data_IF_091580219005
#
_entry.id   IF_091580219005
#
_cell.length_a   1.000
_cell.length_b   1.000
_cell.length_c   1.000
_cell.angle_alpha   90.00
_cell.angle_beta   90.00
_cell.angle_gamma   90.00
#
_symmetry.space_group_name_H-M   'P 1'
#
loop_
_entity.id
_entity.type
_entity.pdbx_description
1 polymer ?
#
# COMPACT_ATOMS: atom_id res chain seq x y z
N UNK A 1 -15.48 -2.53 -28.78
CA UNK A 1 -14.32 -3.15 -28.18
C UNK A 1 -14.29 -2.04 -27.21
N UNK A 2 -14.55 -3.04 -26.13
CA UNK A 2 -14.42 -2.07 -24.59
C UNK A 2 -12.77 -1.84 -24.16
N UNK A 3 -12.24 -0.43 -24.58
CA UNK A 3 -11.50 0.32 -24.20
C UNK A 3 -11.44 0.70 -22.51
N UNK A 4 -11.82 -0.70 -21.51
CA UNK A 4 -12.02 -0.69 -20.44
C UNK A 4 -10.85 -1.12 -19.46
N UNK A 5 -9.77 -1.27 -19.21
CA UNK A 5 -8.53 -1.36 -18.80
C UNK A 5 -7.27 -0.44 -18.95
N UNK A 6 -7.88 0.83 -18.26
CA UNK A 6 -6.83 1.68 -18.67
C UNK A 6 -5.62 1.40 -17.47
N UNK A 7 -4.17 0.52 -18.62
CA UNK A 7 -3.48 0.30 -17.96
C UNK A 7 -2.92 0.65 -16.35
N UNK A 8 -2.70 -0.41 -15.49
CA UNK A 8 -2.70 -0.20 -14.16
C UNK A 8 -0.81 1.02 -14.21
N UNK A 9 -0.18 0.42 -15.14
CA UNK A 9 1.52 1.33 -14.93
C UNK A 9 1.42 3.17 -15.57
N UNK A 10 0.74 3.33 -16.53
CA UNK A 10 0.64 4.48 -16.62
C UNK A 10 -0.27 5.44 -15.38
N UNK A 11 -1.23 5.28 -15.09
CA UNK A 11 -2.34 5.71 -14.03
C UNK A 11 -0.71 5.95 -12.48
N UNK A 12 -0.39 4.29 -11.87
CA UNK A 12 0.67 4.31 -10.80
C UNK A 12 1.30 5.23 -11.38
N UNK A 13 2.37 5.37 -12.85
CA UNK A 13 3.59 6.65 -12.82
C UNK A 13 3.08 7.73 -12.69
N UNK A 14 2.13 7.88 -12.99
CA UNK A 14 1.31 9.49 -12.70
C UNK A 14 1.09 9.81 -11.57
N UNK A 15 0.66 9.06 -10.63
CA UNK A 15 0.41 8.82 -9.37
C UNK A 15 1.69 9.22 -8.51
N UNK A 16 3.13 9.09 -8.85
CA UNK A 16 3.67 8.76 -8.54
C UNK A 16 4.81 10.13 -8.10
N UNK A 17 4.20 10.95 -9.51
CA UNK A 17 4.94 12.10 -10.32
C UNK A 17 4.43 13.05 -9.77
N UNK A 18 2.54 12.95 -9.16
CA UNK A 18 2.24 14.15 -9.00
C UNK A 18 2.64 13.96 -7.40
N UNK A 19 2.59 12.85 -6.80
CA UNK A 19 3.00 12.78 -5.29
C UNK A 19 4.67 13.03 -5.21
N UNK A 20 5.41 13.24 -6.19
CA UNK A 20 6.83 13.63 -5.66
C UNK A 20 6.88 15.32 -5.93
N UNK A 21 6.46 15.93 -7.25
CA UNK A 21 6.60 17.41 -7.42
C UNK A 21 5.88 17.93 -6.33
N UNK A 22 4.07 17.24 -5.67
CA UNK A 22 3.73 18.32 -4.73
C UNK A 22 4.54 18.09 -3.50
N UNK A 23 4.95 16.57 -3.28
CA UNK A 23 6.13 16.66 -1.98
C UNK A 23 7.40 17.30 -2.01
N UNK A 24 7.99 17.91 -3.10
CA UNK A 24 9.52 18.34 -3.53
C UNK A 24 9.88 19.20 -2.50
N UNK A 25 9.11 20.60 -2.34
CA UNK A 25 8.75 21.74 -1.48
C UNK A 25 9.40 21.27 0.03
N UNK A 26 8.91 20.14 0.63
CA UNK A 26 9.29 19.75 1.51
C UNK A 26 10.38 18.76 2.01
N UNK A 27 10.26 17.74 0.64
CA UNK A 27 11.59 16.96 0.65
C UNK A 27 13.07 17.88 0.52
N UNK A 28 13.02 18.99 -0.26
CA UNK A 28 14.23 20.22 -0.42
C UNK A 28 14.38 20.55 1.32
N UNK A 29 13.94 21.06 2.09
CA UNK A 29 13.97 21.32 3.07
C UNK A 29 14.84 20.41 3.84
N UNK A 30 14.90 18.91 3.76
CA UNK A 30 15.52 18.06 4.47
C UNK A 30 16.71 17.42 3.49
N UNK A 31 17.15 18.15 2.12
CA UNK A 31 18.19 17.72 1.30
C UNK A 31 19.73 17.65 1.96
N UNK A 32 20.06 18.15 2.88
CA UNK A 32 21.40 18.02 3.31
C UNK A 32 21.35 16.50 4.43
N UNK A 33 20.17 15.82 5.00
CA UNK A 33 20.26 14.39 5.40
C UNK A 33 20.06 13.68 4.30
N UNK A 34 19.53 13.75 3.19
CA UNK A 34 19.06 13.08 2.26
C UNK A 34 20.38 12.92 1.15
N UNK A 35 21.40 14.24 1.31
CA UNK A 35 22.56 13.88 0.33
C UNK A 35 23.85 12.92 1.27
N UNK A 36 23.59 12.82 2.82
CA UNK A 36 24.24 11.88 3.19
C UNK A 36 24.82 10.66 2.82
N UNK A 37 25.41 9.85 2.75
CA UNK A 37 25.88 8.33 2.82
C UNK A 37 24.98 7.44 2.93
N UNK A 38 24.69 7.61 3.86
CA UNK A 38 23.54 7.00 4.71
C UNK A 38 22.04 7.37 4.45
N UNK A 39 21.61 8.46 4.38
CA UNK A 39 20.43 8.89 3.97
C UNK A 39 19.89 8.49 2.73
N UNK A 40 21.01 8.43 1.47
CA UNK A 40 20.79 8.22 -0.05
C UNK A 40 20.55 6.71 0.06
N UNK A 41 21.18 6.27 1.28
CA UNK A 41 21.26 4.65 1.03
C UNK A 41 19.78 3.79 1.68
N UNK A 42 18.62 4.74 2.49
CA UNK A 42 17.84 4.50 2.97
C UNK A 42 16.83 5.18 1.76
N UNK A 43 16.38 5.81 1.27
CA UNK A 43 15.74 6.49 0.21
C UNK A 43 16.07 5.84 -0.89
N UNK A 44 17.25 5.19 -1.59
CA UNK A 44 17.77 4.27 -2.61
C UNK A 44 16.26 3.06 -1.97
N UNK A 45 16.77 2.51 -1.19
CA UNK A 45 16.24 0.90 -0.44
C UNK A 45 14.83 1.76 -0.29
N UNK A 46 14.06 2.38 0.04
CA UNK A 46 12.39 2.76 -0.11
C UNK A 46 12.55 2.69 -1.12
N UNK A 47 12.82 3.51 -2.36
CA UNK A 47 12.45 3.71 -3.34
C UNK A 47 12.38 2.30 -4.92
N UNK A 48 13.35 1.51 -4.46
CA UNK A 48 13.93 0.42 -4.97
C UNK A 48 12.75 -0.87 -4.45
N UNK A 49 13.37 -1.26 -3.50
CA UNK A 49 12.49 -2.26 -2.61
C UNK A 49 11.16 -2.16 -1.93
N UNK A 50 11.17 -1.12 -1.02
CA UNK A 50 9.94 -1.04 -0.49
C UNK A 50 9.16 -0.61 -1.59
N UNK A 51 8.89 0.44 -2.43
CA UNK A 51 7.95 0.87 -3.03
C UNK A 51 7.92 0.59 -4.97
N UNK A 52 9.18 0.09 -5.67
CA UNK A 52 9.13 -0.44 -6.76
C UNK A 52 9.05 -1.57 -7.01
N UNK A 53 10.05 -2.84 -6.54
CA UNK A 53 9.67 -4.48 -6.55
C UNK A 53 8.11 -4.17 -5.84
N UNK A 54 7.29 -3.89 -4.73
CA UNK A 54 5.97 -3.75 -4.63
C UNK A 54 5.18 -3.80 -5.17
N UNK A 55 5.05 -2.91 -6.11
CA UNK A 55 4.12 -2.25 -7.47
C UNK A 55 3.94 -2.94 -8.16
N UNK A 56 5.75 -3.31 -8.48
CA UNK A 56 5.65 -4.75 -9.94
C UNK A 56 4.87 -5.79 -9.56
N UNK A 57 5.12 -6.08 -7.87
CA UNK A 57 4.69 -8.06 -7.55
C UNK A 57 3.11 -7.43 -7.85
N UNK A 58 2.52 -6.13 -7.10
CA UNK A 58 1.07 -6.23 -7.63
C UNK A 58 0.52 -5.91 -8.57
N UNK A 59 0.88 -4.90 -9.51
CA UNK A 59 0.27 -4.84 -10.66
C UNK A 59 0.51 -6.25 -11.32
N UNK A 60 1.72 -7.26 -11.49
CA UNK A 60 1.31 -8.56 -11.83
C UNK A 60 0.18 -9.50 -10.92
N UNK A 61 -0.25 -8.93 -9.88
CA UNK A 61 -1.16 -10.20 -8.76
C UNK A 61 -2.34 -9.89 -9.45
N UNK A 62 -2.15 -8.17 -9.35
CA UNK A 62 -4.00 -7.95 -9.40
C UNK A 62 -4.80 -8.37 -10.82
N UNK A 63 -3.50 -8.62 -11.85
CA UNK A 63 -4.16 -9.44 -13.27
C UNK A 63 -4.08 -10.57 -13.12
N UNK A 64 -3.92 -11.36 -11.96
CA UNK A 64 -4.24 -12.44 -11.69
C UNK A 64 -5.28 -13.22 -10.53
N UNK A 65 -5.49 -12.49 -9.80
CA UNK A 65 -6.26 -12.03 -8.21
C UNK A 65 -7.71 -11.89 -8.63
N UNK A 66 -8.33 -12.60 -8.45
CA UNK A 66 -10.11 -12.23 -8.42
C UNK A 66 -10.07 -10.72 -7.46
N UNK A 67 -10.61 -10.07 -8.14
CA UNK A 67 -10.88 -8.45 -7.24
C UNK A 67 -11.11 -8.55 -5.92
N UNK A 68 -12.07 -9.16 -5.22
CA UNK A 68 -12.24 -10.03 -3.63
C UNK A 68 -11.16 -10.40 -3.03
N UNK A 69 -10.31 -11.21 -3.54
CA UNK A 69 -9.20 -11.81 -3.02
C UNK A 69 -8.10 -10.31 -2.80
N UNK A 70 -7.81 -9.71 -4.18
CA UNK A 70 -6.87 -8.41 -4.05
C UNK A 70 -7.19 -7.66 -3.04
N UNK A 71 -8.34 -7.59 -2.17
CA UNK A 71 -8.89 -6.57 -1.45
C UNK A 71 -8.76 -7.12 -0.02
N UNK A 72 -8.84 -8.45 -0.46
CA UNK A 72 -8.38 -9.29 0.70
C UNK A 72 -6.94 -8.72 1.36
N UNK A 73 -6.09 -9.12 1.04
CA UNK A 73 -5.22 -9.16 0.86
C UNK A 73 -4.34 -7.60 1.29
N UNK A 74 -4.98 -6.99 0.53
CA UNK A 74 -4.88 -5.20 1.22
C UNK A 74 -5.18 -5.17 2.31
N UNK A 75 -6.77 -6.04 2.79
CA UNK A 75 -6.86 -5.50 4.42
C UNK A 75 -6.04 -6.12 4.98
N UNK A 76 -4.96 -7.63 4.76
CA UNK A 76 -3.84 -7.92 5.38
C UNK A 76 -2.90 -7.12 5.63
N UNK A 77 -2.28 -6.24 4.66
CA UNK A 77 -1.40 -5.61 4.80
C UNK A 77 -1.27 -4.85 6.36
N UNK A 78 -2.20 -3.69 6.84
CA UNK A 78 -2.03 -3.53 7.84
C UNK A 78 -2.35 -3.81 9.18
N UNK A 79 -2.64 -5.10 8.93
CA UNK A 79 -2.83 -6.11 9.89
C UNK A 79 -1.06 -6.83 10.02
N UNK A 80 -0.37 -6.96 9.00
CA UNK A 80 0.99 -7.26 9.20
C UNK A 80 1.52 -6.33 9.66
N UNK A 81 1.64 -5.24 9.58
CA UNK A 81 2.62 -3.94 9.83
C UNK A 81 2.92 -3.77 11.51
N UNK A 82 1.77 -4.35 12.39
CA UNK A 82 2.26 -4.20 13.64
C UNK A 82 2.50 -5.72 14.14
N UNK A 83 2.13 -6.77 13.12
CA UNK A 83 2.96 -8.16 13.50
C UNK A 83 5.00 -8.44 13.07
N UNK A 84 4.77 -7.59 12.47
CA UNK A 84 6.75 -6.84 11.82
C UNK A 84 7.19 -6.04 12.59
N UNK A 85 6.36 -5.21 13.00
CA UNK A 85 6.96 -4.53 14.33
C UNK A 85 7.21 -5.37 15.38
N UNK A 86 6.00 -6.20 15.94
CA UNK A 86 6.46 -6.96 17.33
C UNK A 86 7.61 -8.49 17.00
N UNK A 87 7.74 -8.59 15.52
CA UNK A 87 8.92 -9.46 15.20
C UNK A 87 9.99 -8.99 15.15
N UNK A 88 10.02 -7.64 14.73
CA UNK A 88 11.67 -7.27 14.20
C UNK A 88 12.12 -6.42 14.89
N UNK A 89 11.91 -5.38 15.85
CA UNK A 89 12.21 -4.47 16.90
C UNK A 89 12.00 -5.02 18.45
N UNK A 90 11.22 -5.98 18.73
CA UNK A 90 10.92 -6.73 20.26
C UNK A 90 10.48 -5.82 20.84
N UNK A 91 10.38 -4.24 20.96
CA UNK A 91 9.52 -3.63 21.93
C UNK A 91 8.30 -4.02 22.10
N UNK A 92 8.20 -3.95 23.18
CA UNK A 92 6.41 -4.32 23.52
C UNK A 92 5.44 -3.22 22.82
N UNK A 93 4.58 -2.76 21.50
CA UNK A 93 3.93 -1.89 21.26
C UNK A 93 3.17 -1.27 22.12
N UNK A 94 3.38 -0.14 22.32
CA UNK A 94 2.79 0.93 22.66
C UNK A 94 1.54 0.82 23.07
N UNK A 95 0.31 1.57 23.73
CA UNK A 95 -0.77 1.73 23.88
C UNK A 95 -1.17 2.11 22.61
N UNK A 96 -0.87 3.12 21.88
CA UNK A 96 -1.87 3.09 20.67
C UNK A 96 -1.32 2.43 19.81
N UNK A 97 0.07 1.85 19.32
CA UNK A 97 -0.18 0.57 18.69
C UNK A 97 -0.74 -0.51 18.93
N UNK A 98 -1.08 -0.87 19.89
CA UNK A 98 -2.14 -1.82 20.36
C UNK A 98 -3.57 -1.65 19.39
N UNK A 99 -4.28 -0.42 20.55
CA UNK A 99 -5.13 0.43 20.19
C UNK A 99 -5.54 0.52 18.25
N UNK A 100 -4.80 1.12 17.49
CA UNK A 100 -4.74 1.39 16.12
C UNK A 100 -4.75 -0.28 15.83
N UNK A 101 -3.61 -1.04 15.59
CA UNK A 101 -4.28 -2.59 15.54
C UNK A 101 -5.27 -3.61 15.92
N UNK A 102 -6.32 -3.18 17.50
CA UNK A 102 -6.97 -3.71 17.25
C UNK A 102 -8.54 -2.94 16.55
N UNK A 103 -8.49 -1.37 16.31
CA UNK A 103 -9.20 -1.21 15.25
C UNK A 103 -9.24 -1.76 14.03
N UNK A 104 -7.91 -2.15 13.05
CA UNK A 104 -7.76 -2.45 11.93
C UNK A 104 -8.27 -3.80 12.02
N UNK A 105 -8.41 -4.36 13.21
CA UNK A 105 -8.43 -6.24 13.09
C UNK A 105 -10.13 -6.06 13.09
N UNK A 106 -10.75 -4.73 14.17
CA UNK A 106 -12.15 -5.00 14.26
C UNK A 106 -12.65 -4.14 12.64
N UNK A 107 -11.96 -4.03 12.31
CA UNK A 107 -12.87 -3.28 10.74
C UNK A 107 -12.54 -4.68 9.79
N UNK A 108 -11.65 -5.43 9.92
CA UNK A 108 -11.48 -6.43 8.86
C UNK A 108 -12.40 -7.80 8.99
N UNK A 109 -12.41 -7.41 10.31
CA UNK A 109 -13.62 -8.53 11.06
C UNK A 109 -15.40 -7.92 10.36
N UNK A 110 -15.57 -7.01 10.55
CA UNK A 110 -16.30 -6.20 10.27
C UNK A 110 -16.91 -6.23 8.52
N UNK A 111 -15.57 -5.99 8.52
CA UNK A 111 -15.74 -6.27 6.74
C UNK A 111 -15.81 -7.65 5.95
N UNK A 112 -15.70 -8.81 6.62
CA UNK A 112 -15.77 -9.82 6.60
C UNK A 112 -17.07 -10.95 6.45
N UNK A 113 -17.49 -9.85 7.96
CA UNK A 113 -19.02 -10.37 9.00
C UNK A 113 -20.10 -9.69 7.84
N UNK A 114 -19.87 -8.77 7.57
CA UNK A 114 -21.30 -7.43 6.41
C UNK A 114 -21.04 -8.28 5.05
N UNK A 115 -22.08 -8.88 4.92
CA UNK A 115 -21.94 -9.33 3.13
C UNK A 115 -21.98 -8.36 2.71
N UNK A 116 -21.25 -7.57 1.60
CA UNK A 116 -21.41 -7.00 0.82
C UNK A 116 -22.09 -7.24 -0.44
N UNK A 117 -23.18 -6.27 -0.56
CA UNK A 117 -24.42 -6.19 -2.24
C UNK A 117 -23.35 -6.69 -3.25
N UNK A 118 -23.56 -7.52 -3.97
CA UNK A 118 -23.07 -7.75 -4.70
C UNK A 118 -23.15 -6.95 -5.98
N UNK A 119 -22.40 -5.91 -6.62
CA UNK A 119 -22.62 -4.83 -7.19
C UNK A 119 -22.68 -5.98 -8.42
N UNK A 120 -23.95 -6.42 -9.14
CA UNK A 120 -24.19 -6.92 -10.24
C UNK A 120 -23.56 -6.46 -11.70
N UNK A 121 -22.48 -7.33 -11.60
CA UNK A 121 -21.87 -6.36 -13.36
C UNK A 121 -23.53 -6.90 -14.15
N UNK A 122 -24.33 -5.95 -14.46
CA UNK A 122 -25.00 -5.10 -15.25
C UNK A 122 -23.94 -5.40 -16.57
N UNK A 123 -23.98 -6.56 -17.11
CA UNK A 123 -23.62 -6.69 -18.66
C UNK A 123 -25.15 -6.69 -19.43
N UNK A 124 -25.09 -5.46 -19.33
CA UNK A 124 -26.53 -5.47 -20.87
C UNK A 124 -26.04 -5.73 -22.14
N UNK A 125 -26.57 -7.09 -22.64
CA UNK A 125 -26.24 -7.32 -23.81
C UNK A 125 -25.51 -6.79 -24.80
#
# INVERSE_FOLDING_TARGET
AKTGAGDALPSTTLGNFLAATLTAPWALSAAPAMVSGRGGAVLLYLGIVQLGLAYLLFVRGVRRVPAAEASLISMLEPVLNPVWVLIGFGEQPGRWAIAGGAVVIAAVVVRTLVPQPQRASTTSV
#
